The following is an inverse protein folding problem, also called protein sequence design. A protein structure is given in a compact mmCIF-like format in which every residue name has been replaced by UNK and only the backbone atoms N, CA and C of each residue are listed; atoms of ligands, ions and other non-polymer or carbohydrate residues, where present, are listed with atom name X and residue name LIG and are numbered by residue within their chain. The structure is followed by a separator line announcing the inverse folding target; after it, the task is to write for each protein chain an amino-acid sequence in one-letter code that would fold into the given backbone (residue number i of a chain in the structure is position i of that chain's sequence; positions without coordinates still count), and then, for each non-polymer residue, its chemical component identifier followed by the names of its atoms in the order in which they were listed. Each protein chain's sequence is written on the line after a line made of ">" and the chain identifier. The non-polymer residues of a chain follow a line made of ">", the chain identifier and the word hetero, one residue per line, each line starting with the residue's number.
data_IF_086795460653
#
_entry.id   IF_086795460653
#
_cell.length_a   1.000
_cell.length_b   1.000
_cell.length_c   1.000
_cell.angle_alpha   90.00
_cell.angle_beta   90.00
_cell.angle_gamma   90.00
#
_symmetry.space_group_name_H-M   'P 1'
#
loop_
_entity.id
_entity.type
_entity.pdbx_description
1 polymer ?
#
# COMPACT_ATOMS: atom_id res chain seq x y z
N UNK A 1 0.66 16.41 -15.46
CA UNK A 1 0.40 14.92 -15.34
C UNK A 1 -0.14 14.79 -13.76
N UNK A 2 -1.43 15.15 -13.78
CA UNK A 2 -1.55 15.46 -11.95
C UNK A 2 -2.81 15.01 -11.85
N UNK A 3 -3.68 14.85 -12.79
CA UNK A 3 -5.22 14.82 -12.65
C UNK A 3 -5.35 13.60 -11.42
N UNK A 4 -4.62 12.58 -10.89
CA UNK A 4 -5.03 12.02 -10.33
C UNK A 4 -4.60 12.56 -8.43
N UNK A 5 -3.76 13.63 -8.65
CA UNK A 5 -3.17 14.23 -7.54
C UNK A 5 -4.31 14.94 -7.22
N UNK A 6 -5.07 15.53 -8.19
CA UNK A 6 -6.55 16.74 -7.52
C UNK A 6 -7.28 15.85 -7.21
N UNK A 7 -7.48 14.47 -7.17
CA UNK A 7 -8.70 13.50 -6.72
C UNK A 7 -8.51 12.74 -5.50
N UNK A 8 -7.24 13.01 -5.34
CA UNK A 8 -7.01 12.17 -3.72
C UNK A 8 -7.37 12.98 -2.84
N UNK A 9 -7.78 12.23 -1.65
CA UNK A 9 -8.15 12.65 -0.62
C UNK A 9 -6.70 12.68 0.21
N UNK A 10 -5.72 12.43 0.20
CA UNK A 10 -5.13 12.69 0.93
C UNK A 10 -3.33 12.18 -0.06
N UNK A 11 -2.20 13.43 0.03
CA UNK A 11 -1.17 13.07 0.40
C UNK A 11 0.14 12.02 1.20
N UNK A 12 0.97 11.66 1.13
CA UNK A 12 1.47 11.29 2.04
C UNK A 12 2.97 11.45 1.51
N UNK A 13 3.19 12.51 2.29
CA UNK A 13 4.67 12.87 2.19
C UNK A 13 5.99 12.34 2.46
N UNK A 14 7.06 12.17 2.17
CA UNK A 14 8.14 11.15 2.94
C UNK A 14 8.72 11.79 3.87
N UNK A 15 8.42 11.61 5.10
CA UNK A 15 9.35 12.63 6.20
C UNK A 15 10.39 11.69 6.69
N UNK A 16 10.92 11.53 7.98
CA UNK A 16 11.84 10.96 8.68
C UNK A 16 11.41 9.37 9.42
N UNK A 17 10.09 9.66 9.65
CA UNK A 17 9.40 8.63 10.35
C UNK A 17 9.09 7.59 9.81
N UNK A 18 8.28 7.68 8.22
CA UNK A 18 7.93 6.94 7.23
C UNK A 18 9.47 6.22 6.63
N UNK A 19 10.50 7.45 6.23
CA UNK A 19 11.95 6.81 6.10
C UNK A 19 12.44 5.19 7.04
N UNK A 20 12.82 6.11 8.15
CA UNK A 20 12.74 4.84 9.36
C UNK A 20 12.16 3.51 9.26
N UNK A 21 10.87 3.90 8.84
CA UNK A 21 9.71 2.54 8.35
C UNK A 21 10.19 1.47 7.38
N UNK A 22 10.74 2.30 6.65
CA UNK A 22 10.93 1.71 5.32
C UNK A 22 12.04 0.98 5.20
N UNK A 23 13.65 1.34 5.83
CA UNK A 23 14.96 0.65 6.66
C UNK A 23 14.42 -0.61 7.28
N UNK A 24 13.33 -0.35 8.25
CA UNK A 24 12.98 -1.88 8.95
C UNK A 24 12.56 -2.48 8.12
N UNK A 25 11.28 -2.43 6.74
CA UNK A 25 10.93 -3.14 5.78
C UNK A 25 11.81 -3.50 5.37
N UNK A 26 13.13 -2.77 4.78
CA UNK A 26 13.83 -3.58 4.19
C UNK A 26 15.04 -4.48 4.65
N UNK A 27 15.17 -3.99 6.07
CA UNK A 27 15.37 -5.61 6.85
C UNK A 27 14.93 -6.36 7.15
N UNK A 28 13.44 -6.55 7.01
CA UNK A 28 12.73 -7.38 6.69
C UNK A 28 12.71 -8.09 5.18
N UNK A 29 13.53 -7.71 4.29
CA UNK A 29 13.58 -8.13 3.22
C UNK A 29 12.45 -7.53 2.00
N UNK A 30 12.10 -6.77 2.15
CA UNK A 30 11.41 -5.69 1.13
C UNK A 30 12.59 -4.56 0.92
N UNK A 31 11.89 -4.84 -1.06
CA UNK A 31 13.40 -3.85 -1.50
C UNK A 31 13.05 -2.35 -1.06
N UNK A 32 13.80 -1.59 -1.10
CA UNK A 32 13.99 -0.10 -0.98
C UNK A 32 12.41 1.05 -1.08
N UNK A 33 12.97 0.96 -2.44
CA UNK A 33 11.61 1.66 -3.50
C UNK A 33 9.95 1.03 -2.98
N UNK A 34 9.90 -0.40 -2.82
CA UNK A 34 8.31 -1.01 -1.85
C UNK A 34 8.54 -0.62 -0.43
N UNK A 35 9.14 -0.63 0.22
CA UNK A 35 9.28 -0.45 1.31
C UNK A 35 8.93 0.57 1.91
N UNK A 36 9.66 1.68 1.28
CA UNK A 36 8.98 3.71 1.22
C UNK A 36 7.60 3.40 0.68
N UNK A 37 6.98 2.52 -0.54
CA UNK A 37 5.44 2.69 -1.06
C UNK A 37 4.86 1.83 0.67
N UNK A 38 5.33 0.62 0.66
CA UNK A 38 3.86 0.05 1.90
C UNK A 38 4.10 1.29 3.48
N UNK A 39 5.24 1.75 4.13
CA UNK A 39 5.28 2.84 4.87
C UNK A 39 4.64 3.47 4.13
N UNK A 40 4.43 4.50 3.23
CA UNK A 40 3.53 5.31 2.96
C UNK A 40 2.27 4.81 3.19
N UNK A 41 1.85 3.97 2.51
CA UNK A 41 0.67 3.09 2.86
C UNK A 41 0.20 2.58 4.46
N UNK A 42 1.39 2.59 5.55
CA UNK A 42 0.46 2.34 6.53
C UNK A 42 0.66 3.93 7.59
N UNK A 43 1.22 4.59 6.56
CA UNK A 43 1.49 6.10 7.40
C UNK A 43 -0.39 7.00 7.09
N UNK A 44 -0.59 6.76 5.80
CA UNK A 44 -1.92 6.85 5.51
C UNK A 44 -3.19 6.10 6.08
N UNK A 45 -2.80 5.29 7.03
CA UNK A 45 -3.63 4.25 7.89
C UNK A 45 -4.99 3.71 6.71
N UNK A 46 -4.09 3.12 5.21
CA UNK A 46 -4.82 2.72 4.41
C UNK A 46 -5.07 1.53 4.94
N UNK A 47 -6.57 0.57 4.33
CA UNK A 47 -6.67 -0.67 4.60
C UNK A 47 -5.78 -1.65 4.10
N UNK A 48 -6.12 -1.36 2.90
CA UNK A 48 -5.81 -1.62 1.26
C UNK A 48 -4.44 -1.17 0.62
N UNK A 49 -3.61 -1.82 -0.25
CA UNK A 49 -2.35 -0.99 -0.62
C UNK A 49 -2.64 -1.53 -1.97
N UNK A 50 -3.18 -1.23 -3.17
CA UNK A 50 -3.42 -1.64 -3.90
C UNK A 50 -2.47 -1.37 -5.52
N UNK A 51 -1.85 -2.47 -5.70
CA UNK A 51 -0.75 -2.40 -7.28
C UNK A 51 -1.11 -3.54 -7.98
N UNK A 52 -0.37 -3.27 -9.01
CA UNK A 52 -0.41 -3.95 -9.95
C UNK A 52 0.76 -5.16 -10.13
N UNK A 53 2.15 -4.81 -9.26
CA UNK A 53 3.20 -5.76 -8.98
C UNK A 53 3.04 -6.68 -8.49
N UNK A 54 3.01 -8.05 -9.58
CA UNK A 54 2.81 -9.10 -8.71
C UNK A 54 4.05 -9.59 -7.56
N UNK A 55 5.29 -8.77 -7.72
CA UNK A 55 6.37 -9.29 -6.58
C UNK A 55 5.90 -8.78 -5.66
N UNK A 56 5.42 -7.20 -5.40
CA UNK A 56 5.08 -6.71 -4.27
C UNK A 56 3.63 -6.90 -3.66
N UNK A 57 3.08 -7.95 -4.33
CA UNK A 57 1.60 -8.95 -3.86
C UNK A 57 1.93 -10.17 -3.11
N UNK A 58 2.92 -10.75 -3.97
CA UNK A 58 3.29 -11.90 -2.87
C UNK A 58 4.14 -12.05 -1.76
N UNK A 59 4.69 -10.45 -1.91
CA UNK A 59 5.45 -10.30 -0.59
C UNK A 59 4.94 -9.74 0.12
N UNK A 60 3.60 -8.63 0.17
CA UNK A 60 2.51 -8.42 0.99
C UNK A 60 1.91 -9.22 1.95
N UNK A 61 2.17 -10.36 1.90
CA UNK A 61 1.79 -11.46 2.72
C UNK A 61 1.89 -11.34 3.92
N UNK A 62 3.14 -10.69 4.83
CA UNK A 62 3.76 -10.28 6.18
C UNK A 62 4.00 -9.02 6.38
N UNK A 63 3.19 -7.92 5.16
CA UNK A 63 2.87 -7.00 6.05
C UNK A 63 1.29 -5.94 7.17
N UNK A 64 1.86 -5.37 7.16
CA UNK A 64 0.89 -4.98 8.37
C UNK A 64 -0.80 -4.44 7.32
N UNK A 65 -0.16 -4.34 6.57
CA UNK A 65 -1.14 -3.88 5.19
C UNK A 65 -1.46 -4.55 4.42
N UNK A 66 -3.18 -5.22 3.74
CA UNK A 66 -3.13 -5.68 3.10
C UNK A 66 -3.01 -5.22 1.35
N UNK A 67 -1.34 -5.96 0.86
CA UNK A 67 -1.49 -5.76 -0.46
C UNK A 67 -2.15 -6.63 -1.64
N UNK A 68 -3.32 -5.87 -2.25
CA UNK A 68 -3.84 -6.69 -3.20
C UNK A 68 -3.61 -5.68 -4.75
N UNK A 69 -4.27 -6.90 -5.79
CA UNK A 69 -4.47 -6.19 -7.01
C UNK A 69 -6.14 -5.42 -7.28
N UNK A 70 -6.11 -4.06 -8.04
CA UNK A 70 -7.41 -3.94 -8.35
C UNK A 70 -8.08 -4.88 -8.86
N UNK A 71 -7.74 -5.77 -9.33
CA UNK A 71 -9.15 -6.60 -9.99
C UNK A 71 -9.75 -7.35 -8.82
N UNK A 72 -8.76 -7.96 -7.56
CA UNK A 72 -9.56 -8.74 -6.21
C UNK A 72 -9.89 -7.62 -5.79
N UNK A 73 -9.39 -6.47 -5.69
CA UNK A 73 -10.04 -5.47 -4.27
C UNK A 73 -11.25 -5.12 -5.30
N UNK A 74 -11.97 -5.02 -5.99
CA UNK A 74 -13.14 -4.58 -6.85
C UNK A 74 -13.77 -6.14 -6.19
N UNK A 75 -13.87 -7.17 -6.50
CA UNK A 75 -14.47 -8.38 -5.95
C UNK A 75 -14.37 -8.49 -4.75
N UNK A 76 -13.46 -7.78 -3.82
CA UNK A 76 -13.42 -7.66 -2.37
C UNK A 76 -14.86 -6.90 -1.71
N UNK A 77 -14.39 -5.38 -2.45
CA UNK A 77 -15.45 -4.66 -2.36
C UNK A 77 -16.76 -5.12 -2.43
N UNK A 78 -17.02 -5.24 -3.53
CA UNK A 78 -18.65 -6.44 -4.17
C UNK A 78 -19.40 -7.27 -2.99
N UNK A 79 -18.22 -8.11 -2.29
CA UNK A 79 -18.94 -9.26 -1.52
C UNK A 79 -18.64 -8.76 -0.08
N UNK A 80 -17.83 -7.82 0.51
CA UNK A 80 -18.05 -6.71 1.63
C UNK A 80 -19.76 -6.12 1.23
N UNK A 81 -20.13 -5.45 0.09
CA UNK A 81 -21.32 -4.73 0.16
C UNK A 81 -22.30 -6.09 0.36
N UNK A 82 -22.24 -7.03 -0.46
CA UNK A 82 -23.11 -8.21 -0.22
C UNK A 82 -23.32 -8.76 0.66
N UNK A 83 -22.53 -8.68 1.81
CA UNK A 83 -22.91 -9.64 3.60
C UNK A 83 -23.29 -8.00 4.43
N UNK A 84 -23.56 -6.84 4.06
CA UNK A 84 -23.98 -5.94 4.94
C UNK A 84 -25.67 -5.82 3.98
#
# INVERSE_FOLDING_TARGET
>A
MDRYLQIAALRVLVDENIRNRAEQLEQEGVKAIDALHVACAEASQSDYFITCDKRLINRGQNLSITVINPNNFIFEVENDNKSN
#
